data_IF_525804630808
#
_entry.id   IF_525804630808
#
_cell.length_a   1.000
_cell.length_b   1.000
_cell.length_c   1.000
_cell.angle_alpha   90.00
_cell.angle_beta   90.00
_cell.angle_gamma   90.00
#
_symmetry.space_group_name_H-M   'P 1'
#
loop_
_entity.id
_entity.type
_entity.pdbx_description
1 polymer ?
#
# COMPACT_ATOMS: atom_id res chain seq x y z
N UNK A 1 13.32 10.90 15.66
CA UNK A 1 12.42 10.27 14.33
C UNK A 1 13.56 9.15 14.44
N UNK A 2 11.89 8.02 13.87
CA UNK A 2 12.52 6.87 14.11
C UNK A 2 12.42 6.43 12.23
N UNK A 3 13.26 5.05 12.25
CA UNK A 3 13.23 5.22 10.66
C UNK A 3 12.10 5.00 9.94
N UNK A 4 10.87 4.85 10.60
CA UNK A 4 9.23 4.39 9.92
C UNK A 4 8.79 5.94 9.96
N UNK A 5 9.15 6.80 11.01
CA UNK A 5 8.51 8.01 10.83
C UNK A 5 9.56 9.33 9.71
N UNK A 6 10.94 9.03 9.52
CA UNK A 6 11.22 9.27 7.96
C UNK A 6 10.66 9.05 7.25
N UNK A 7 10.23 7.82 6.91
CA UNK A 7 9.64 6.99 5.68
C UNK A 7 8.09 7.69 5.27
N UNK A 8 7.68 8.01 6.80
CA UNK A 8 6.02 9.19 6.39
C UNK A 8 6.53 10.24 6.28
N UNK A 9 7.54 11.16 6.30
CA UNK A 9 7.61 12.57 6.39
C UNK A 9 8.78 12.61 4.75
N UNK A 10 8.79 11.82 4.31
CA UNK A 10 9.57 11.91 2.73
C UNK A 10 11.15 12.23 3.11
N UNK A 11 11.91 11.45 4.13
CA UNK A 11 13.25 11.90 3.99
C UNK A 11 14.09 10.53 4.32
N UNK A 12 15.03 10.30 3.84
CA UNK A 12 15.52 8.84 3.23
C UNK A 12 15.76 8.51 4.79
N UNK A 13 15.55 6.77 4.84
CA UNK A 13 15.31 6.48 5.68
C UNK A 13 16.41 4.85 5.62
N UNK A 14 16.53 4.09 6.67
CA UNK A 14 17.28 2.56 6.76
C UNK A 14 15.77 1.66 6.52
N UNK A 15 15.34 1.10 5.28
CA UNK A 15 14.56 -0.36 5.26
C UNK A 15 14.66 -0.94 5.75
N UNK A 16 15.92 -1.79 6.21
CA UNK A 16 16.30 -2.65 7.17
C UNK A 16 16.37 -2.10 8.84
N UNK A 17 15.89 -1.42 9.20
CA UNK A 17 15.69 -1.02 10.53
C UNK A 17 14.72 -2.02 10.73
N UNK A 18 14.78 -2.50 12.29
CA UNK A 18 13.52 -3.27 12.83
C UNK A 18 12.54 -3.16 13.07
N UNK A 19 12.19 -1.94 12.93
CA UNK A 19 10.78 -1.21 13.26
C UNK A 19 10.33 -1.27 11.84
N UNK A 20 10.99 -1.06 10.64
CA UNK A 20 10.26 -1.19 9.33
C UNK A 20 10.11 -2.79 8.85
N UNK A 21 11.04 -3.28 9.49
CA UNK A 21 11.07 -4.54 8.60
C UNK A 21 10.08 -5.35 9.75
N UNK A 22 9.98 -5.35 10.76
CA UNK A 22 8.58 -5.93 11.54
C UNK A 22 7.08 -5.23 11.29
N UNK A 23 7.02 -3.96 10.64
CA UNK A 23 6.33 -3.65 9.80
C UNK A 23 5.96 -4.62 8.54
N UNK A 24 7.01 -4.25 7.98
CA UNK A 24 7.09 -4.67 6.15
C UNK A 24 6.05 -6.32 6.09
N UNK A 25 6.93 -7.28 6.92
CA UNK A 25 6.72 -8.81 7.47
C UNK A 25 5.22 -8.94 8.27
N UNK A 26 4.97 -8.10 8.95
CA UNK A 26 3.36 -8.08 9.23
C UNK A 26 2.32 -8.52 7.90
N UNK A 27 2.77 -7.06 7.35
CA UNK A 27 1.90 -6.85 5.93
C UNK A 27 2.21 -8.01 5.07
N UNK A 28 2.68 -8.71 5.02
CA UNK A 28 3.44 -10.11 4.08
C UNK A 28 2.89 -11.46 4.47
N UNK A 29 2.73 -11.50 5.85
CA UNK A 29 2.17 -12.24 6.25
C UNK A 29 0.32 -12.33 6.31
N UNK A 30 -0.23 -11.11 6.37
CA UNK A 30 -1.60 -10.94 5.88
C UNK A 30 -1.56 -10.97 4.74
N UNK A 31 -0.78 -10.64 3.80
CA UNK A 31 -0.91 -10.62 1.91
C UNK A 31 -1.38 -12.26 1.83
N UNK A 32 -0.06 -13.04 2.54
CA UNK A 32 -0.06 -14.32 1.78
C UNK A 32 -1.31 -15.27 2.76
N UNK A 33 -2.39 -14.54 4.03
CA UNK A 33 -3.50 -15.12 4.28
C UNK A 33 -4.73 -14.76 3.04
N UNK A 34 -4.50 -13.43 1.97
CA UNK A 34 -5.81 -13.06 1.32
C UNK A 34 -5.47 -13.60 0.56
N UNK A 35 -4.00 -14.10 0.09
CA UNK A 35 -4.08 -15.03 -1.49
C UNK A 35 -5.14 -15.75 -1.86
N UNK A 36 -5.64 -16.48 -0.85
CA UNK A 36 -6.17 -17.87 -1.05
C UNK A 36 -7.87 -17.59 -0.63
N UNK A 37 -8.07 -16.09 -0.56
CA UNK A 37 -9.52 -15.84 0.17
C UNK A 37 -10.29 -14.81 -1.14
N UNK A 38 -11.48 -14.98 -1.21
CA UNK A 38 -12.15 -13.89 -1.96
C UNK A 38 -13.01 -13.41 -1.32
N UNK A 39 -13.53 -12.22 -1.59
CA UNK A 39 -14.47 -11.16 -0.62
C UNK A 39 -15.55 -11.54 0.07
N UNK A 40 -15.75 -13.17 -0.64
CA UNK A 40 -17.34 -13.67 0.51
C UNK A 40 -17.19 -14.46 1.17
N UNK A 41 -15.52 -14.48 1.69
CA UNK A 41 -15.22 -15.71 2.61
C UNK A 41 -15.06 -14.77 4.34
N UNK A 42 -15.91 -15.38 5.15
CA UNK A 42 -16.14 -15.06 6.42
C UNK A 42 -14.93 -14.23 7.09
N UNK A 43 -13.43 -14.51 7.04
CA UNK A 43 -12.63 -14.17 7.55
C UNK A 43 -12.02 -12.98 6.92
N UNK A 44 -12.24 -12.93 5.88
CA UNK A 44 -12.00 -11.77 4.82
C UNK A 44 -12.42 -10.17 4.94
N UNK A 45 -13.16 -9.92 5.85
CA UNK A 45 -13.56 -8.48 6.52
C UNK A 45 -12.19 -8.24 7.19
N UNK A 46 -12.50 -9.08 8.53
CA UNK A 46 -11.03 -8.62 9.73
C UNK A 46 -9.99 -8.98 9.36
N UNK A 47 -9.56 -9.97 8.24
CA UNK A 47 -8.21 -10.18 7.50
C UNK A 47 -7.76 -8.69 6.58
N UNK A 48 -8.62 -8.07 6.01
CA UNK A 48 -8.37 -6.86 5.44
C UNK A 48 -8.75 -5.51 6.54
N UNK A 49 -9.20 -5.80 7.40
CA UNK A 49 -8.76 -4.45 8.50
C UNK A 49 -8.04 -4.47 9.29
N UNK A 50 -7.62 -5.72 9.44
CA UNK A 50 -6.00 -6.13 9.88
C UNK A 50 -4.70 -5.27 9.38
N UNK A 51 -4.87 -5.82 7.93
CA UNK A 51 -4.26 -5.01 7.03
C UNK A 51 -3.63 -3.63 6.41
N UNK A 52 -5.38 -3.19 6.39
CA UNK A 52 -5.72 -1.41 6.48
C UNK A 52 -6.57 -1.10 7.01
N UNK A 53 -5.87 -0.44 8.69
CA UNK A 53 -6.41 -0.09 9.78
C UNK A 53 -7.68 1.04 9.25
N UNK A 54 -8.60 1.35 9.36
CA UNK A 54 -9.30 2.09 9.44
C UNK A 54 -10.32 2.47 7.86
N UNK A 55 -9.94 1.16 6.90
CA UNK A 55 -10.57 0.94 5.75
C UNK A 55 -12.84 1.25 6.36
N UNK A 56 -13.05 2.06 5.41
CA UNK A 56 -14.82 2.37 5.60
C UNK A 56 -15.27 0.68 5.21
N UNK A 57 -16.29 0.19 5.67
CA UNK A 57 -17.03 -0.41 5.35
C UNK A 57 -17.66 -0.82 4.05
N UNK A 58 -17.55 0.42 3.61
CA UNK A 58 -17.96 0.15 1.96
C UNK A 58 -17.33 0.16 1.34
N UNK A 59 -15.74 0.28 1.01
CA UNK A 59 -15.32 -0.18 0.67
C UNK A 59 -14.37 -1.37 0.40
N UNK A 60 -14.01 -1.96 -0.74
CA UNK A 60 -13.55 -3.11 -0.89
C UNK A 60 -12.23 -3.35 -1.63
N UNK A 61 -11.38 -4.30 -1.09
CA UNK A 61 -10.04 -4.52 -2.20
C UNK A 61 -9.93 -5.90 -2.54
N UNK A 62 -10.29 -6.25 -3.78
CA UNK A 62 -10.45 -7.56 -4.02
C UNK A 62 -9.10 -8.51 -4.11
N UNK A 63 -8.70 -9.84 -3.37
CA UNK A 63 -7.52 -10.49 -3.47
C UNK A 63 -7.45 -11.02 -4.63
N UNK A 64 -6.04 -11.53 -4.85
CA UNK A 64 -5.08 -11.27 -4.04
C UNK A 64 -4.54 -9.92 -4.18
N UNK A 65 -3.88 -9.18 -3.00
CA UNK A 65 -3.08 -7.64 -2.80
C UNK A 65 -1.96 -8.27 -2.41
N UNK A 66 -1.35 -7.03 -2.87
CA UNK A 66 0.06 -6.76 -2.19
C UNK A 66 0.32 -5.50 -1.84
N UNK A 67 1.10 -5.15 -0.68
CA UNK A 67 1.42 -4.32 -0.09
C UNK A 67 2.27 -4.03 0.78
N UNK A 68 3.34 -3.15 0.84
CA UNK A 68 4.29 -3.20 2.00
C UNK A 68 4.18 -3.29 3.35
N UNK A 69 3.36 -2.50 3.97
CA UNK A 69 3.02 -1.76 5.12
C UNK A 69 1.42 -1.89 5.44
N UNK A 70 0.55 -1.59 4.36
CA UNK A 70 -0.69 -1.80 4.91
C UNK A 70 -1.61 -0.34 5.29
N UNK A 71 -0.99 -0.19 6.78
CA UNK A 71 -1.27 1.10 7.63
C UNK A 71 -0.97 2.41 6.83
N UNK A 72 -0.58 2.54 5.18
CA UNK A 72 0.36 3.68 4.82
C UNK A 72 -0.95 3.70 3.62
N UNK A 73 -2.04 2.88 3.90
CA UNK A 73 -3.25 3.32 2.43
C UNK A 73 -4.44 3.54 3.56
N UNK A 74 -4.62 4.78 2.90
CA UNK A 74 -6.10 5.18 2.95
C UNK A 74 -7.74 5.67 2.16
N UNK A 75 -8.40 4.93 2.27
CA UNK A 75 -9.23 4.81 1.75
C UNK A 75 -10.54 5.42 2.08
N UNK A 76 -11.42 6.52 1.05
CA UNK A 76 -12.33 6.84 1.43
C UNK A 76 -13.19 5.78 1.02
N UNK A 77 -14.87 5.94 1.24
CA UNK A 77 -16.06 5.49 1.14
C UNK A 77 -16.65 5.06 -0.02
N UNK A 78 -16.58 4.24 -0.21
CA UNK A 78 -17.14 3.41 -1.75
C UNK A 78 -16.06 3.09 -2.87
N UNK A 79 -14.50 3.16 -2.32
CA UNK A 79 -13.53 2.97 -3.51
C UNK A 79 -13.78 1.13 -3.32
N UNK A 80 -13.43 1.10 -4.94
CA UNK A 80 -13.21 -0.27 -5.05
C UNK A 80 -11.70 -0.67 -5.35
N UNK A 81 -10.92 -1.82 -5.16
CA UNK A 81 -9.66 -2.32 -5.54
C UNK A 81 -9.74 -3.70 -6.22
N UNK A 82 -9.60 -3.61 -7.50
CA UNK A 82 -9.89 -4.82 -7.96
C UNK A 82 -8.36 -5.63 -7.80
N UNK A 83 -8.45 -7.05 -8.39
CA UNK A 83 -7.80 -7.93 -7.98
C UNK A 83 -5.96 -7.65 -8.53
N UNK A 84 -4.58 -8.35 -7.60
CA UNK A 84 -3.92 -7.94 -8.13
C UNK A 84 -3.03 -6.98 -8.26
N UNK A 85 -3.67 -5.85 -6.89
CA UNK A 85 -3.33 -4.47 -7.04
C UNK A 85 -1.98 -4.70 -5.76
N UNK A 86 -0.70 -3.48 -6.45
CA UNK A 86 -0.02 -3.75 -5.79
C UNK A 86 0.11 -2.15 -4.91
N UNK A 87 0.64 -2.16 -3.80
CA UNK A 87 0.65 -0.73 -3.27
C UNK A 87 1.86 -0.72 -2.33
N UNK A 88 2.66 -0.15 -2.66
CA UNK A 88 4.09 -0.25 -2.06
C UNK A 88 4.07 1.21 -1.43
N UNK A 89 3.41 1.17 0.26
CA UNK A 89 3.06 2.43 0.88
C UNK A 89 3.90 2.50 2.25
N UNK A 90 5.57 2.67 1.90
CA UNK A 90 6.06 3.27 2.40
C UNK A 90 5.75 4.86 2.73
N UNK A 91 5.83 5.60 1.49
CA UNK A 91 4.55 6.83 1.30
C UNK A 91 3.33 6.26 1.39
N UNK A 92 2.46 7.12 2.27
CA UNK A 92 1.13 7.59 2.32
C UNK A 92 0.24 7.65 0.48
N UNK A 93 -0.28 6.37 0.55
CA UNK A 93 -1.14 6.53 -0.44
C UNK A 93 -2.71 6.87 0.06
N UNK A 94 -2.68 7.36 -0.46
CA UNK A 94 -4.71 8.27 -0.41
C UNK A 94 -5.87 8.02 -1.36
N UNK A 95 -6.87 7.60 -1.76
CA UNK A 95 -7.46 7.09 -2.56
C UNK A 95 -8.99 8.00 -2.29
N UNK A 96 -10.07 8.59 -3.03
CA UNK A 96 -10.79 9.43 -2.60
C UNK A 96 -12.08 8.81 -3.35
N UNK A 97 -12.74 8.92 -2.30
CA UNK A 97 -14.25 7.87 -2.31
C UNK A 97 -15.34 7.97 -3.61
N UNK A 98 -15.85 6.74 -3.96
CA UNK A 98 -16.54 6.41 -5.17
C UNK A 98 -15.58 6.14 -6.32
N UNK A 99 -14.15 6.05 -6.09
CA UNK A 99 -12.95 5.90 -6.83
C UNK A 99 -12.86 4.13 -7.30
N UNK A 100 -12.88 4.28 -8.60
CA UNK A 100 -12.60 2.59 -8.54
C UNK A 100 -11.17 1.95 -9.44
N UNK A 101 -10.55 1.58 -9.05
CA UNK A 101 -9.27 0.57 -9.39
C UNK A 101 -8.90 -0.13 -10.51
N UNK A 102 -8.88 -0.52 -11.67
CA UNK A 102 -8.89 -1.23 -11.99
C UNK A 102 -7.66 -3.08 -11.59
N UNK A 103 -7.76 -4.00 -12.43
CA UNK A 103 -6.84 -4.83 -12.12
C UNK A 103 -5.45 -4.96 -11.98
N UNK A 104 -4.48 -5.65 -11.63
CA UNK A 104 -3.26 -5.12 -11.91
C UNK A 104 -2.46 -3.47 -11.75
N UNK A 105 -3.09 -2.93 -11.19
CA UNK A 105 -2.94 -1.71 -11.25
C UNK A 105 -1.41 -1.46 -10.09
N UNK A 106 -0.82 -0.58 -10.15
CA UNK A 106 0.68 -0.16 -9.30
C UNK A 106 0.30 1.31 -8.84
N UNK A 107 0.99 1.60 -6.95
CA UNK A 107 1.27 2.70 -6.68
C UNK A 107 2.42 2.51 -6.34
N UNK A 108 3.38 3.10 -6.60
CA UNK A 108 4.99 3.04 -6.08
C UNK A 108 5.66 4.20 -5.44
N UNK A 109 5.31 4.11 -4.07
CA UNK A 109 6.21 5.57 -3.75
C UNK A 109 7.41 5.37 -2.87
N UNK A 110 7.78 4.31 -3.44
CA UNK A 110 9.45 4.64 -3.01
C UNK A 110 10.40 4.65 -3.94
N UNK A 111 11.45 5.54 -3.45
CA UNK A 111 12.41 5.95 -4.37
C UNK A 111 13.83 5.59 -3.98
N UNK A 112 14.33 5.13 -4.87
CA UNK A 112 16.04 4.55 -4.64
C UNK A 112 17.33 5.85 -5.32
N UNK A 113 18.28 6.05 -4.78
CA UNK A 113 19.20 7.16 -4.86
C UNK A 113 19.64 6.37 -6.14
N UNK A 114 19.38 7.93 -7.12
CA UNK A 114 20.23 7.60 -8.75
C UNK A 114 21.73 7.75 -8.70
N UNK A 115 22.28 7.73 -8.12
CA UNK A 115 23.56 7.56 -7.58
C UNK A 115 24.08 5.90 -7.14
N UNK A 116 24.50 5.09 -8.16
CA UNK A 116 24.08 3.23 -8.03
C UNK A 116 25.31 3.19 -6.56
N UNK A 117 26.37 4.27 -6.38
CA UNK A 117 27.03 3.42 -4.92
C UNK A 117 26.04 4.26 -3.51
N UNK A 118 25.35 4.98 -3.34
CA UNK A 118 24.67 5.76 -2.53
C UNK A 118 22.99 4.29 -2.62
N UNK A 119 23.02 3.64 -3.23
CA UNK A 119 21.64 2.55 -3.70
C UNK A 119 22.06 1.50 -3.10
N UNK A 120 23.24 1.19 -3.03
CA UNK A 120 23.90 -0.15 -2.50
C UNK A 120 23.54 -0.03 -1.09
N UNK A 121 23.39 1.04 -0.46
CA UNK A 121 23.57 1.58 0.75
C UNK A 121 21.44 1.25 0.87
N UNK A 122 20.97 0.49 2.70
CA UNK A 122 19.89 -0.09 2.43
C UNK A 122 18.76 0.96 2.84
N UNK A 123 18.91 2.34 2.05
CA UNK A 123 18.09 3.42 2.38
C UNK A 123 17.07 3.95 0.95
N UNK A 124 16.15 4.31 1.43
CA UNK A 124 15.43 4.86 0.09
C UNK A 124 14.23 5.86 0.62
N UNK A 125 13.45 6.55 -0.32
CA UNK A 125 12.76 7.57 0.22
C UNK A 125 11.23 7.64 -0.73
N UNK A 126 10.48 7.65 0.34
CA UNK A 126 9.32 7.29 -0.10
C UNK A 126 8.70 9.08 -0.33
N UNK A 127 7.62 8.77 -1.21
CA UNK A 127 6.50 10.08 -1.44
C UNK A 127 5.48 10.08 -1.49
N UNK A 128 4.18 10.73 -1.26
CA UNK A 128 3.03 10.33 -1.04
C UNK A 128 2.43 10.07 -2.00
N UNK A 129 1.49 9.60 -2.70
CA UNK A 129 0.60 9.64 -3.99
C UNK A 129 -1.13 9.96 -3.55
N UNK A 130 -1.67 10.41 -4.24
CA UNK A 130 -3.09 10.70 -3.75
C UNK A 130 -3.93 10.64 -5.01
N UNK A 131 -4.90 10.16 -5.00
CA UNK A 131 -6.11 9.74 -6.09
C UNK A 131 -7.26 10.73 -5.68
N UNK A 132 -7.94 11.34 -6.63
CA UNK A 132 -9.12 12.06 -5.93
C UNK A 132 -10.56 11.71 -5.91
N UNK A 133 -11.64 12.13 -5.46
CA UNK A 133 -12.68 11.41 -5.75
C UNK A 133 -13.39 10.81 -7.20
N UNK A 134 -14.03 10.13 -7.22
CA UNK A 134 -14.69 9.55 -8.63
C UNK A 134 -13.76 9.28 -9.77
N UNK A 135 -12.98 8.83 -9.56
CA UNK A 135 -11.83 8.30 -10.54
C UNK A 135 -11.94 7.37 -10.96
N UNK A 136 -11.29 7.05 -11.97
CA UNK A 136 -11.45 5.49 -12.39
C UNK A 136 -10.01 5.00 -13.22
N UNK A 137 -9.10 4.19 -12.67
CA UNK A 137 -8.03 3.98 -13.13
C UNK A 137 -8.06 2.74 -13.84
N UNK A 138 -8.16 2.21 -14.96
CA UNK A 138 -8.20 1.06 -16.10
C UNK A 138 -7.03 0.34 -15.15
N UNK A 139 -7.29 -1.18 -15.91
CA UNK A 139 -6.68 -2.31 -15.62
C UNK A 139 -4.85 -2.01 -16.63
N UNK A 140 -4.16 -2.31 -15.47
CA UNK A 140 -2.32 -2.26 -15.57
C UNK A 140 -1.92 -0.78 -15.19
N UNK A 141 -2.83 0.20 -14.98
CA UNK A 141 -2.53 1.34 -14.38
C UNK A 141 -1.12 1.37 -13.23
N UNK A 142 0.37 2.22 -14.08
CA UNK A 142 1.24 2.22 -12.94
C UNK A 142 0.76 3.79 -12.32
N UNK A 143 1.39 3.82 -11.21
CA UNK A 143 0.65 5.29 -10.28
C UNK A 143 2.25 5.54 -10.12
N UNK A 144 2.84 6.82 -9.64
CA UNK A 144 4.10 7.17 -9.16
C UNK A 144 4.09 8.66 -8.65
N UNK A 145 5.00 8.93 -7.59
CA UNK A 145 4.31 10.48 -7.06
C UNK A 145 4.87 11.51 -8.10
#
# INVERSE_FOLDING_TARGET
MTECEKMRSEELYDFTSEECLASYFRAKHICAKLQTMTVEDEDYRGTIEELIPGIPVSSTVAPPFHCDHGHGIKLGENVFINYNGTMLDGGLITIGSNTQIGPNCQFLTPNHPIDYVERRKPIEQCSPITIGEDCWLGGGVTVCP
#
